data_IF_614022306365
#
_entry.id   IF_614022306365
#
_cell.length_a   1.000
_cell.length_b   1.000
_cell.length_c   1.000
_cell.angle_alpha   90.00
_cell.angle_beta   90.00
_cell.angle_gamma   90.00
#
_symmetry.space_group_name_H-M   'P 1'
#
loop_
_entity.id
_entity.type
_entity.pdbx_description
1 polymer ?
#
# COMPACT_ATOMS: atom_id res chain seq x y z
N UNK A 1 22.16 3.61 -4.64
CA UNK A 1 21.22 4.69 -3.46
C UNK A 1 21.77 4.52 -2.42
N UNK A 2 22.00 6.27 -1.85
CA UNK A 2 22.36 6.16 -0.63
C UNK A 2 20.90 6.74 -0.28
N UNK A 3 21.05 6.74 1.50
CA UNK A 3 19.48 7.76 2.35
C UNK A 3 20.01 7.37 3.54
N UNK A 4 19.67 8.69 4.23
CA UNK A 4 19.73 8.54 5.91
C UNK A 4 18.03 9.46 5.79
N UNK A 5 17.60 9.03 7.47
CA UNK A 5 16.91 9.97 7.97
C UNK A 5 17.09 10.94 8.60
N UNK A 6 18.29 11.03 9.55
CA UNK A 6 18.59 11.38 10.16
C UNK A 6 20.44 12.07 9.49
N UNK A 7 20.75 13.12 9.13
CA UNK A 7 21.90 13.38 8.81
C UNK A 7 23.19 12.39 9.60
N UNK A 8 23.93 11.88 8.67
CA UNK A 8 25.33 11.28 9.26
C UNK A 8 24.92 10.04 10.32
N UNK A 9 23.55 9.85 10.12
CA UNK A 9 23.38 8.24 10.36
C UNK A 9 22.43 7.53 9.16
N UNK A 10 23.38 6.88 8.13
CA UNK A 10 23.11 6.37 7.16
C UNK A 10 22.12 4.87 7.27
N UNK A 11 21.05 4.86 6.77
CA UNK A 11 20.34 3.64 6.61
C UNK A 11 20.57 2.58 5.82
N UNK A 12 20.64 3.51 4.42
CA UNK A 12 21.04 2.52 3.21
C UNK A 12 22.33 3.25 2.36
N UNK A 13 23.62 2.56 2.56
CA UNK A 13 25.16 2.61 2.10
C UNK A 13 24.84 2.63 0.49
N UNK A 14 24.84 1.66 0.42
CA UNK A 14 24.45 1.13 -1.13
C UNK A 14 23.57 0.17 -1.81
N UNK A 15 22.58 0.26 -2.00
CA UNK A 15 21.64 -0.13 -2.83
C UNK A 15 21.55 -0.57 -4.43
N UNK A 16 21.64 -1.05 -5.11
CA UNK A 16 21.21 -1.18 -6.57
C UNK A 16 20.50 -2.36 -6.90
N UNK A 17 19.44 -2.43 -6.92
CA UNK A 17 18.13 -3.30 -7.51
C UNK A 17 17.53 -2.96 -8.40
N UNK A 18 17.65 -3.97 -9.41
CA UNK A 18 16.61 -4.14 -11.01
C UNK A 18 15.39 -5.15 -11.14
N UNK A 19 14.58 -4.67 -10.98
CA UNK A 19 13.01 -5.53 -11.03
C UNK A 19 12.61 -5.46 -12.48
N UNK A 20 12.60 -6.35 -12.72
CA UNK A 20 12.19 -6.40 -14.54
C UNK A 20 10.24 -6.65 -13.82
N UNK A 21 9.27 -5.94 -15.52
CA UNK A 21 7.96 -6.08 -15.46
C UNK A 21 7.44 -7.67 -15.23
N UNK A 22 6.85 -7.82 -14.32
CA UNK A 22 5.99 -8.92 -14.21
C UNK A 22 6.61 -9.96 -12.55
N UNK A 23 8.27 -9.23 -12.57
CA UNK A 23 9.06 -10.04 -11.50
C UNK A 23 8.49 -9.59 -10.20
N UNK A 24 8.27 -11.39 -9.03
CA UNK A 24 8.18 -11.27 -8.23
C UNK A 24 9.70 -11.60 -7.14
N UNK A 25 9.55 -10.42 -6.40
CA UNK A 25 10.71 -10.73 -5.20
C UNK A 25 10.54 -10.32 -4.17
N UNK A 26 11.42 -10.77 -3.27
CA UNK A 26 11.65 -10.73 -1.78
C UNK A 26 12.42 -9.66 -1.32
N UNK A 27 12.37 -8.83 -0.25
CA UNK A 27 13.29 -8.62 0.12
C UNK A 27 13.26 -8.33 1.83
N UNK A 28 14.49 -9.45 2.39
CA UNK A 28 14.54 -9.90 3.49
C UNK A 28 15.65 -9.28 4.04
N UNK A 29 15.65 -9.48 5.78
CA UNK A 29 16.92 -9.27 6.32
C UNK A 29 16.56 -8.79 8.43
N UNK A 30 17.75 -8.45 8.94
CA UNK A 30 17.02 -7.92 10.39
C UNK A 30 15.78 -6.84 10.21
N UNK A 31 16.11 -6.55 11.41
CA UNK A 31 15.36 -5.45 11.83
C UNK A 31 16.49 -4.24 11.36
N UNK A 32 15.72 -3.04 11.46
CA UNK A 32 17.10 -1.85 10.76
C UNK A 32 17.38 -1.78 9.79
N UNK A 33 17.52 -3.25 8.69
CA UNK A 33 18.08 -3.34 7.34
C UNK A 33 17.62 -2.47 6.52
N UNK A 34 16.58 -1.30 6.59
CA UNK A 34 16.22 -0.39 5.84
C UNK A 34 15.24 -1.27 4.89
N UNK A 35 14.34 -2.37 5.27
CA UNK A 35 13.25 -2.57 4.16
C UNK A 35 12.13 -1.64 3.90
N UNK A 36 11.76 -1.33 5.04
CA UNK A 36 10.09 -0.49 5.32
C UNK A 36 10.66 0.91 4.39
N UNK A 37 12.33 1.35 4.67
CA UNK A 37 12.92 2.87 4.05
C UNK A 37 12.77 2.65 2.64
N UNK A 38 12.75 1.45 1.74
CA UNK A 38 12.76 0.83 0.74
C UNK A 38 11.23 1.55 -0.13
N UNK A 39 10.39 1.20 0.72
CA UNK A 39 8.86 1.67 0.49
C UNK A 39 8.75 2.78 0.53
N UNK A 40 9.36 3.56 1.51
CA UNK A 40 9.45 5.39 1.73
C UNK A 40 9.89 5.65 0.51
N UNK A 41 10.77 5.37 0.27
CA UNK A 41 11.67 5.98 -0.76
C UNK A 41 10.81 5.76 -2.70
N UNK A 42 10.41 4.82 -2.42
CA UNK A 42 9.47 4.25 -3.65
C UNK A 42 8.38 5.46 -3.99
N UNK A 43 7.66 5.60 -2.73
CA UNK A 43 6.52 6.53 -2.69
C UNK A 43 7.05 8.24 -2.63
N UNK A 44 8.31 8.10 -2.38
CA UNK A 44 9.36 9.25 -2.30
C UNK A 44 8.31 10.53 -1.14
N UNK A 45 8.04 9.49 -0.08
CA UNK A 45 7.84 10.71 1.47
C UNK A 45 9.26 10.88 1.57
N UNK A 46 10.46 10.53 1.24
CA UNK A 46 11.75 11.39 1.61
C UNK A 46 12.20 11.27 0.29
N UNK A 47 13.35 11.87 0.24
CA UNK A 47 14.28 12.44 -0.75
C UNK A 47 15.53 11.58 -0.85
N UNK A 48 16.43 11.11 -1.45
CA UNK A 48 17.73 9.71 -1.20
C UNK A 48 19.20 11.01 -1.44
N UNK A 49 19.76 10.03 -0.26
CA UNK A 49 20.97 11.18 -0.57
C UNK A 49 21.84 11.39 -1.49
N UNK A 50 22.27 10.24 -2.15
CA UNK A 50 22.83 10.53 -3.53
C UNK A 50 22.33 8.98 -4.75
N UNK A 51 22.81 9.05 -5.42
CA UNK A 51 21.82 8.08 -7.05
C UNK A 51 20.51 8.35 -7.09
N UNK A 52 20.23 7.36 -7.89
CA UNK A 52 18.63 7.71 -8.50
C UNK A 52 17.91 6.44 -8.50
N UNK A 53 16.43 6.59 -8.27
CA UNK A 53 15.20 5.66 -8.63
C UNK A 53 14.35 5.99 -10.03
N UNK A 54 14.32 4.75 -10.27
CA UNK A 54 13.62 4.66 -11.46
C UNK A 54 12.55 4.09 -11.82
N UNK A 55 11.31 4.40 -12.63
CA UNK A 55 9.79 3.59 -12.75
C UNK A 55 9.75 3.98 -14.31
N UNK A 56 9.58 2.86 -14.95
CA UNK A 56 9.46 2.70 -16.14
C UNK A 56 11.18 3.60 -17.15
N UNK A 57 12.24 3.43 -16.19
CA UNK A 57 13.50 4.27 -16.91
C UNK A 57 13.31 5.63 -17.04
N UNK A 58 12.07 6.38 -16.08
CA UNK A 58 11.92 7.29 -15.89
C UNK A 58 12.14 7.51 -13.90
N UNK A 59 13.05 8.92 -14.06
CA UNK A 59 13.57 9.06 -12.78
C UNK A 59 12.15 9.53 -11.81
N UNK A 60 11.98 9.09 -10.65
CA UNK A 60 11.00 9.35 -10.07
C UNK A 60 11.22 11.05 -9.60
N UNK A 61 11.84 11.84 -9.61
CA UNK A 61 11.56 12.67 -9.09
C UNK A 61 10.84 14.06 -9.95
N UNK A 62 11.26 13.55 -11.59
CA UNK A 62 11.19 14.18 -12.87
C UNK A 62 9.34 13.64 -12.91
N UNK A 63 8.58 12.96 -12.04
CA UNK A 63 7.68 11.93 -12.25
C UNK A 63 6.68 13.05 -11.19
N UNK A 64 5.13 13.70 -11.18
CA UNK A 64 4.82 14.69 -10.56
C UNK A 64 4.38 13.70 -9.29
N UNK A 65 4.04 13.62 -8.09
CA UNK A 65 3.97 12.72 -6.99
C UNK A 65 2.59 12.01 -7.10
N UNK A 66 1.57 12.56 -7.31
CA UNK A 66 0.42 12.29 -7.47
C UNK A 66 0.06 11.10 -8.50
N UNK A 67 0.77 11.07 -9.98
CA UNK A 67 1.04 10.16 -10.63
C UNK A 67 2.07 8.96 -10.35
N UNK A 68 3.13 8.97 -9.40
CA UNK A 68 4.03 8.46 -9.21
C UNK A 68 3.38 7.18 -8.28
N UNK A 69 2.47 7.90 -7.36
CA UNK A 69 1.95 7.07 -6.28
C UNK A 69 0.34 6.25 -6.98
N UNK A 70 0.20 6.69 -8.00
CA UNK A 70 -0.89 5.98 -8.67
C UNK A 70 -0.31 4.75 -9.61
N UNK A 71 0.37 4.84 -9.66
CA UNK A 71 1.26 3.63 -10.33
C UNK A 71 1.92 2.70 -9.08
N UNK A 72 1.63 2.67 -7.81
CA UNK A 72 1.86 1.84 -6.68
C UNK A 72 0.38 1.47 -6.16
N UNK A 73 0.33 0.10 -5.85
CA UNK A 73 -0.34 -0.29 -4.96
C UNK A 73 0.56 -0.69 -3.51
N UNK A 74 -0.13 -0.38 -2.26
CA UNK A 74 0.59 -0.83 -1.13
C UNK A 74 0.06 -1.36 -0.22
N UNK A 75 0.03 -2.10 0.58
CA UNK A 75 -0.23 -3.26 1.69
C UNK A 75 0.29 -3.23 3.07
N UNK A 76 0.12 -2.28 3.95
CA UNK A 76 0.85 -1.66 5.30
C UNK A 76 0.55 -3.47 6.06
N UNK A 77 1.93 -3.53 6.57
CA UNK A 77 1.48 -4.49 7.95
C UNK A 77 -0.06 -4.36 8.79
N UNK A 78 0.25 -2.90 9.72
CA UNK A 78 -1.22 -2.27 10.23
C UNK A 78 -1.46 -1.27 9.11
N UNK A 79 -2.87 -1.99 8.68
CA UNK A 79 -3.91 -1.51 7.68
C UNK A 79 -4.76 -0.58 8.52
N UNK A 80 -5.26 0.18 8.05
CA UNK A 80 -6.20 1.00 8.66
C UNK A 80 -7.29 1.19 7.70
N UNK A 81 -8.49 1.33 8.62
CA UNK A 81 -9.76 1.53 7.92
C UNK A 81 -9.90 2.76 8.89
N UNK A 82 -11.44 3.84 7.62
CA UNK A 82 -11.26 4.92 8.22
C UNK A 82 -12.90 4.24 9.18
N UNK A 83 -13.48 5.26 9.93
CA UNK A 83 -15.03 5.35 10.54
C UNK A 83 -15.42 5.60 8.81
N UNK A 84 -16.60 4.99 8.71
CA UNK A 84 -17.58 4.83 7.32
C UNK A 84 -17.90 3.13 7.15
N UNK A 85 -18.72 3.22 6.01
CA UNK A 85 -18.97 1.83 5.30
C UNK A 85 -17.89 1.07 5.21
N UNK A 86 -18.07 -0.43 4.74
CA UNK A 86 -17.15 -0.97 4.13
C UNK A 86 -17.57 -0.46 2.55
N UNK A 87 -18.26 0.15 2.03
CA UNK A 87 -18.25 0.32 0.49
C UNK A 87 -17.61 1.62 0.81
N UNK A 88 -17.62 2.64 1.66
CA UNK A 88 -16.65 3.79 1.81
C UNK A 88 -15.01 3.29 1.99
N UNK A 89 -14.78 2.55 2.81
CA UNK A 89 -13.21 2.04 2.93
C UNK A 89 -12.83 1.24 1.35
N UNK A 90 -13.37 0.51 0.81
CA UNK A 90 -13.39 -0.49 -0.38
C UNK A 90 -13.07 1.09 -1.76
N UNK A 91 -13.84 1.78 -1.73
CA UNK A 91 -13.71 2.59 -2.78
C UNK A 91 -12.77 3.83 -2.72
N UNK A 92 -12.18 4.30 -1.10
CA UNK A 92 -11.19 4.91 -0.74
C UNK A 92 -10.03 5.40 -2.04
N UNK A 93 -9.94 6.65 -2.71
CA UNK A 93 -8.85 6.90 -3.28
C UNK A 93 -9.52 6.75 -5.01
N UNK A 94 -10.50 5.68 -5.14
CA UNK A 94 -11.22 6.13 -6.25
C UNK A 94 -13.24 6.26 -6.38
N UNK A 95 -13.13 7.23 -5.82
CA UNK A 95 -14.80 7.62 -5.99
C UNK A 95 -15.89 6.96 -7.02
N UNK A 96 -14.91 6.59 -8.48
CA UNK A 96 -15.78 6.35 -9.51
C UNK A 96 -16.30 4.40 -9.92
N UNK A 97 -15.85 3.90 -8.67
CA UNK A 97 -16.05 2.69 -8.91
C UNK A 97 -17.21 2.36 -8.80
N UNK A 98 -17.88 1.55 -9.46
CA UNK A 98 -19.43 0.64 -9.29
C UNK A 98 -19.18 -0.42 -8.47
N UNK A 99 -20.28 -0.76 -7.88
CA UNK A 99 -20.75 -1.85 -6.95
C UNK A 99 -20.29 -3.51 -7.26
N UNK A 100 -20.53 -2.97 -8.39
CA UNK A 100 -20.26 -4.58 -9.40
C UNK A 100 -18.65 -4.81 -9.63
N UNK A 101 -17.91 -3.45 -9.74
CA UNK A 101 -16.34 -3.82 -9.67
C UNK A 101 -15.49 -4.12 -8.17
N UNK A 102 -16.48 -3.50 -7.27
CA UNK A 102 -16.10 -3.69 -6.18
C UNK A 102 -16.31 -5.13 -5.30
N UNK A 103 -17.11 -5.68 -5.19
CA UNK A 103 -17.74 -7.07 -5.90
C UNK A 103 -16.80 -8.06 -6.33
N UNK A 104 -16.62 -7.91 -7.55
CA UNK A 104 -15.38 -8.62 -8.13
C UNK A 104 -14.16 -8.90 -7.08
N UNK A 105 -13.85 -7.27 -7.19
CA UNK A 105 -12.64 -7.28 -6.16
C UNK A 105 -12.47 -7.91 -4.92
N UNK A 106 -13.67 -7.65 -4.31
CA UNK A 106 -13.52 -8.42 -2.76
C UNK A 106 -14.09 -10.19 -2.83
N UNK A 107 -14.28 -10.68 -3.93
CA UNK A 107 -14.44 -11.92 -4.64
C UNK A 107 -12.77 -12.67 -4.65
N UNK A 108 -12.20 -12.10 -5.45
CA UNK A 108 -10.45 -11.82 -5.99
C UNK A 108 -10.01 -12.26 -4.89
N UNK A 109 -10.33 -11.39 -3.65
CA UNK A 109 -9.93 -11.03 -1.69
C UNK A 109 -10.19 -12.21 -1.39
N UNK A 110 -11.37 -12.96 -1.29
CA UNK A 110 -12.16 -13.48 -0.41
C UNK A 110 -12.51 -13.09 0.96
N UNK A 111 -13.03 -11.94 0.34
CA UNK A 111 -13.74 -11.04 2.00
C UNK A 111 -15.27 -11.18 1.40
N UNK A 112 -15.63 -11.02 0.13
CA UNK A 112 -17.33 -10.91 0.42
C UNK A 112 -18.10 -11.90 0.78
N UNK A 113 -17.73 -13.00 1.19
CA UNK A 113 -19.12 -13.75 1.75
C UNK A 113 -18.58 -13.41 3.55
N UNK A 114 -17.94 -12.72 3.78
CA UNK A 114 -17.45 -12.28 4.97
C UNK A 114 -18.87 -10.53 5.30
N UNK A 115 -18.51 -10.30 4.05
CA UNK A 115 -19.17 -8.85 4.15
C UNK A 115 -20.66 -8.71 3.89
N UNK A 116 -21.27 -9.96 2.95
CA UNK A 116 -22.40 -10.25 2.88
C UNK A 116 -23.31 -10.81 4.10
N UNK A 117 -22.21 -11.51 5.00
CA UNK A 117 -22.86 -11.87 6.29
C UNK A 117 -23.04 -11.22 7.92
N UNK A 118 -22.57 -9.91 7.03
CA UNK A 118 -22.81 -8.37 7.87
C UNK A 118 -24.64 -8.45 7.83
N UNK A 119 -24.90 -7.72 8.99
CA UNK A 119 -26.49 -7.19 8.74
C UNK A 119 -26.39 -6.24 7.69
N UNK A 120 -25.60 -5.13 7.57
CA UNK A 120 -26.05 -4.27 6.59
C UNK A 120 -24.84 -4.56 5.03
N UNK A 121 -24.71 -5.62 4.74
CA UNK A 121 -23.67 -6.19 3.69
C UNK A 121 -22.33 -4.93 3.32
N UNK A 122 -22.40 -4.70 2.69
CA UNK A 122 -21.30 -3.77 2.09
C UNK A 122 -21.58 -2.03 2.46
N UNK A 123 -23.16 -1.81 3.61
CA UNK A 123 -23.50 -0.31 4.11
C UNK A 123 -22.96 -0.44 5.63
N UNK A 124 -22.50 -1.71 6.01
CA UNK A 124 -22.03 -1.93 7.13
C UNK A 124 -21.14 -0.43 7.68
N UNK A 125 -21.48 -0.06 8.77
CA UNK A 125 -20.79 1.21 9.36
C UNK A 125 -19.46 0.66 10.52
N UNK A 126 -17.98 0.93 9.76
CA UNK A 126 -16.83 0.23 10.97
C UNK A 126 -16.87 1.70 11.50
N UNK A 127 -16.65 1.28 12.69
CA UNK A 127 -16.02 2.16 13.66
C UNK A 127 -14.53 2.43 13.89
N UNK A 128 -13.86 3.68 14.28
CA UNK A 128 -12.48 3.61 14.38
C UNK A 128 -11.70 2.52 15.28
N UNK A 129 -11.25 1.88 15.10
CA UNK A 129 -10.44 0.62 15.62
C UNK A 129 -11.18 -0.81 15.37
N UNK A 130 -12.03 -0.66 14.25
CA UNK A 130 -12.51 -2.30 13.77
C UNK A 130 -13.29 -3.19 15.03
N UNK A 131 -13.39 -2.95 15.57
CA UNK A 131 -13.94 -3.74 16.67
C UNK A 131 -14.57 -4.72 16.35
N UNK A 132 -15.15 -4.82 15.31
CA UNK A 132 -15.91 -6.03 14.66
C UNK A 132 -15.22 -6.88 12.96
N UNK A 133 -14.16 -6.42 13.18
CA UNK A 133 -13.04 -7.12 12.47
C UNK A 133 -12.33 -7.50 12.86
N UNK A 134 -12.08 -8.75 12.28
CA UNK A 134 -10.29 -9.62 12.42
C UNK A 134 -9.39 -8.45 11.81
N UNK A 135 -8.16 -9.04 12.42
CA UNK A 135 -6.79 -8.55 11.62
C UNK A 135 -6.45 -8.93 10.43
N UNK A 136 -6.81 -10.34 10.40
CA UNK A 136 -6.96 -10.96 8.95
C UNK A 136 -8.44 -10.30 8.04
N UNK A 137 -9.51 -10.48 8.67
CA UNK A 137 -10.52 -9.69 7.42
C UNK A 137 -10.26 -8.32 6.88
N UNK A 138 -9.43 -7.34 8.26
CA UNK A 138 -8.95 -5.97 7.73
C UNK A 138 -8.03 -5.77 6.96
N UNK A 139 -6.99 -6.99 6.72
CA UNK A 139 -5.82 -7.43 5.83
C UNK A 139 -6.61 -7.84 4.17
N UNK A 140 -7.85 -8.81 4.16
CA UNK A 140 -8.47 -9.07 3.24
C UNK A 140 -9.44 -7.26 2.61
N UNK A 141 -9.75 -6.81 3.29
CA UNK A 141 -10.59 -5.63 2.91
C UNK A 141 -9.26 -4.71 2.25
N UNK A 142 -8.54 -4.61 2.67
CA UNK A 142 -7.18 -3.47 2.22
C UNK A 142 -6.41 -3.93 0.83
N UNK A 143 -6.55 -5.58 0.56
CA UNK A 143 -6.27 -6.54 -0.67
C UNK A 143 -7.34 -5.77 -1.71
N UNK A 144 -8.53 -6.06 -1.52
CA UNK A 144 -9.23 -5.69 -2.63
C UNK A 144 -9.80 -4.21 -2.55
#
# INVERSE_FOLDING_TARGET
MKFSYVKNHPIINYLTLNVKKGQQIAIVGPTGAGKTTIVNLLMRFYEIDDGAIYLDKININKIKKSTLRKSFAMVLQETWLFEGTVYDNLTYGNEKVNLNEVIEACKKSHIHEYIISLKDGYNTVLKEGGVNISKGQKQLLTIA
#
